data_IF_328401802093
#
_entry.id   IF_328401802093
#
_cell.length_a   1.000
_cell.length_b   1.000
_cell.length_c   1.000
_cell.angle_alpha   90.00
_cell.angle_beta   90.00
_cell.angle_gamma   90.00
#
_symmetry.space_group_name_H-M   'P 1'
#
loop_
_entity.id
_entity.type
_entity.pdbx_description
1 polymer ?
#
# COMPACT_ATOMS: atom_id res chain seq x y z
N UNK A 1 3.14 13.59 -18.45
CA UNK A 1 3.93 12.77 -17.47
C UNK A 1 2.69 11.69 -17.52
N UNK A 2 3.21 10.50 -17.69
CA UNK A 2 2.65 9.07 -17.20
C UNK A 2 2.98 8.63 -16.18
N UNK A 3 1.32 8.93 -15.04
CA UNK A 3 1.24 7.81 -14.23
C UNK A 3 0.83 6.47 -13.99
N UNK A 4 1.95 6.39 -13.17
CA UNK A 4 3.00 5.28 -13.02
C UNK A 4 1.47 3.98 -12.02
N UNK A 5 0.92 2.53 -12.77
CA UNK A 5 0.10 2.03 -11.43
C UNK A 5 1.11 1.06 -10.99
N UNK A 6 0.98 1.54 -9.21
CA UNK A 6 1.70 0.21 -8.82
C UNK A 6 0.12 -0.47 -7.85
N UNK A 7 0.56 -1.80 -7.57
CA UNK A 7 -0.19 -2.44 -6.72
C UNK A 7 0.96 -3.16 -5.67
N UNK A 8 0.52 -3.34 -4.19
CA UNK A 8 1.24 -3.69 -3.20
C UNK A 8 0.50 -4.42 -2.69
N UNK A 9 0.71 -6.01 -2.37
CA UNK A 9 0.24 -6.50 -1.57
C UNK A 9 0.98 -7.49 -0.19
N UNK A 10 0.62 -7.25 0.93
CA UNK A 10 0.76 -7.23 1.88
C UNK A 10 -0.14 -7.00 2.89
N UNK A 11 0.23 -7.06 4.43
CA UNK A 11 -0.28 -6.69 5.60
C UNK A 11 0.45 -6.21 6.52
N UNK A 12 -0.35 -6.38 8.33
CA UNK A 12 0.71 -5.35 8.93
C UNK A 12 0.71 -3.82 9.05
N UNK A 13 1.95 -3.49 10.01
CA UNK A 13 2.38 -1.91 10.20
C UNK A 13 3.05 -1.34 9.10
N UNK A 14 4.05 -2.51 8.74
CA UNK A 14 5.26 -2.03 7.48
C UNK A 14 4.35 -2.04 6.22
N UNK A 15 3.11 -2.33 5.76
CA UNK A 15 2.68 -2.09 4.51
C UNK A 15 2.05 -0.75 4.76
N UNK A 16 1.74 -0.16 6.41
CA UNK A 16 1.30 1.41 6.38
C UNK A 16 2.70 2.32 6.06
N UNK A 17 3.67 1.78 6.45
CA UNK A 17 4.93 2.60 6.54
C UNK A 17 5.19 3.25 4.75
N UNK A 18 5.20 1.75 4.19
CA UNK A 18 5.29 1.86 2.74
C UNK A 18 4.75 2.82 1.92
N UNK A 19 3.30 2.20 2.00
CA UNK A 19 2.44 3.06 1.40
C UNK A 19 1.92 4.62 1.72
N UNK A 20 2.60 5.00 3.37
CA UNK A 20 2.61 6.78 3.35
C UNK A 20 4.07 7.57 2.61
N UNK A 21 5.05 6.35 2.38
CA UNK A 21 6.04 6.68 1.52
C UNK A 21 5.98 6.60 0.38
N UNK A 22 4.71 6.28 -0.71
CA UNK A 22 4.51 6.21 -1.70
C UNK A 22 3.76 7.43 -2.13
N UNK A 23 2.60 7.34 -1.25
CA UNK A 23 1.58 8.38 -1.28
C UNK A 23 2.10 9.74 -1.28
N UNK A 24 4.18 10.14 -1.23
CA UNK A 24 4.60 11.14 -2.05
C UNK A 24 4.88 11.67 -3.36
N UNK A 25 4.74 10.63 -3.73
CA UNK A 25 5.18 10.60 -5.37
C UNK A 25 3.63 10.54 -6.39
N UNK A 26 3.50 10.92 -7.50
CA UNK A 26 2.61 11.24 -8.48
C UNK A 26 1.99 9.44 -8.91
N UNK A 27 1.52 8.63 -8.29
CA UNK A 27 1.17 7.68 -8.45
C UNK A 27 0.15 7.07 -8.01
N UNK A 28 -0.50 6.29 -9.00
CA UNK A 28 -2.08 5.71 -8.66
C UNK A 28 -1.60 4.26 -7.98
N UNK A 29 -1.82 3.88 -6.77
CA UNK A 29 -1.31 3.21 -5.99
C UNK A 29 -2.85 2.19 -5.51
N UNK A 30 -2.52 1.50 -5.62
CA UNK A 30 -3.71 -0.18 -4.93
C UNK A 30 -3.13 -1.05 -4.12
N UNK A 31 -3.92 -1.63 -3.09
CA UNK A 31 -3.42 -2.32 -1.92
C UNK A 31 -4.14 -3.41 -1.71
N UNK A 32 -3.71 -4.41 -1.79
CA UNK A 32 -4.31 -5.90 -1.16
C UNK A 32 -3.84 -6.23 -0.26
N UNK A 33 -4.58 -6.16 1.22
CA UNK A 33 -4.42 -6.07 3.04
C UNK A 33 -4.72 -7.50 3.13
N UNK A 34 -3.83 -8.73 3.37
CA UNK A 34 -4.29 -9.50 3.98
C UNK A 34 -5.00 -8.96 5.44
N UNK A 35 -6.39 -9.54 5.37
CA UNK A 35 -7.25 -9.59 6.27
C UNK A 35 -7.13 -10.83 7.70
N UNK A 36 -5.43 -11.23 8.00
CA UNK A 36 -5.89 -12.61 8.60
C UNK A 36 -5.82 -12.24 9.93
N UNK A 37 -5.19 -11.34 10.23
CA UNK A 37 -5.43 -11.44 12.39
C UNK A 37 -6.81 -10.84 12.03
N UNK A 38 -7.57 -11.76 13.38
CA UNK A 38 -8.89 -11.79 14.57
C UNK A 38 -8.33 -10.63 15.09
N UNK A 39 -8.17 -9.47 14.98
CA UNK A 39 -7.76 -8.44 15.72
C UNK A 39 -8.10 -7.90 17.05
N UNK A 40 -7.10 -7.52 17.82
CA UNK A 40 -7.92 -7.28 19.38
C UNK A 40 -8.51 -5.95 19.33
#
# INVERSE_FOLDING_TARGET
MKTMNIVTIGGGTGSFTLLSGLKKYNLNISAIVSMADDGG
#
